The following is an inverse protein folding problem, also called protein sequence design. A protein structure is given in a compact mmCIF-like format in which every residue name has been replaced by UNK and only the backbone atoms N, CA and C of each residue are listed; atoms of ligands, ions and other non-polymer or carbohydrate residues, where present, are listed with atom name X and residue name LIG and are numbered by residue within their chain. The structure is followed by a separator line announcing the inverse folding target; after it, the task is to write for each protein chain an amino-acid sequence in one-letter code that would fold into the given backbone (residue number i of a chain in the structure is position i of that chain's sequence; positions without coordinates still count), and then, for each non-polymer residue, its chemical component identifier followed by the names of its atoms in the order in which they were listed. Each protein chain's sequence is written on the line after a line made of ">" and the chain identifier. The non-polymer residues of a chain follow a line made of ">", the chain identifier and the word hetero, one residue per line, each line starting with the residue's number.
data_IF_587887346427
#
_entry.id   IF_587887346427
#
_cell.length_a   1.000
_cell.length_b   1.000
_cell.length_c   1.000
_cell.angle_alpha   90.00
_cell.angle_beta   90.00
_cell.angle_gamma   90.00
#
_symmetry.space_group_name_H-M   'P 1'
#
loop_
_entity.id
_entity.type
_entity.pdbx_description
1 polymer ?
#
# COMPACT_ATOMS: atom_id res chain seq x y z
N UNK A 1 -8.18 -65.33 -36.97
CA UNK A 1 -7.59 -64.98 -36.08
C UNK A 1 -7.69 -63.77 -34.99
N UNK A 2 -8.76 -63.48 -34.18
CA UNK A 2 -9.43 -62.42 -33.28
C UNK A 2 -8.18 -61.36 -32.53
N UNK A 3 -7.60 -60.24 -32.82
CA UNK A 3 -7.32 -59.63 -31.98
C UNK A 3 -7.84 -58.66 -30.90
N UNK A 4 -7.68 -59.10 -29.35
CA UNK A 4 -8.52 -58.62 -28.34
C UNK A 4 -8.15 -57.29 -28.12
N UNK A 5 -8.51 -56.09 -28.44
CA UNK A 5 -7.59 -55.06 -27.93
C UNK A 5 -8.25 -55.00 -26.09
N UNK A 6 -7.30 -54.99 -25.25
CA UNK A 6 -7.70 -54.46 -23.75
C UNK A 6 -7.83 -53.36 -23.81
N UNK A 7 -8.60 -52.58 -23.06
CA UNK A 7 -8.84 -51.17 -23.17
C UNK A 7 -9.24 -50.78 -21.62
N UNK A 8 -7.93 -50.36 -20.47
CA UNK A 8 -8.05 -50.10 -19.69
C UNK A 8 -8.88 -48.71 -19.35
N UNK A 9 -9.53 -48.17 -19.11
CA UNK A 9 -10.02 -46.95 -19.41
C UNK A 9 -9.80 -45.79 -17.58
N UNK A 10 -9.50 -47.09 -17.06
CA UNK A 10 -9.77 -46.33 -15.53
C UNK A 10 -7.81 -45.75 -15.07
N UNK A 11 -7.10 -45.47 -15.96
CA UNK A 11 -5.79 -44.65 -15.53
C UNK A 11 -5.81 -43.24 -15.75
N UNK A 12 -6.71 -42.99 -17.16
CA UNK A 12 -7.35 -41.56 -17.39
C UNK A 12 -7.82 -40.77 -16.26
N UNK A 13 -8.34 -40.97 -15.08
CA UNK A 13 -9.38 -39.75 -14.29
C UNK A 13 -8.90 -39.76 -13.50
N UNK A 14 -7.45 -40.67 -12.66
CA UNK A 14 -6.61 -40.05 -11.92
C UNK A 14 -5.61 -39.06 -11.91
N UNK A 15 -5.40 -38.72 -13.11
CA UNK A 15 -4.44 -37.83 -13.85
C UNK A 15 -4.96 -36.20 -13.69
N UNK A 16 -6.08 -36.37 -14.43
CA UNK A 16 -6.83 -34.99 -14.46
C UNK A 16 -7.16 -34.23 -12.90
N UNK A 17 -7.61 -35.28 -12.22
CA UNK A 17 -7.66 -34.99 -10.66
C UNK A 17 -6.66 -33.54 -9.99
N UNK A 18 -5.17 -35.01 -10.15
CA UNK A 18 -4.24 -34.29 -9.60
C UNK A 18 -3.56 -32.84 -9.89
N UNK A 19 -3.95 -33.01 -11.52
CA UNK A 19 -3.42 -31.83 -12.16
C UNK A 19 -4.62 -30.31 -11.41
N UNK A 20 -5.74 -30.81 -11.53
CA UNK A 20 -6.67 -29.67 -11.17
C UNK A 20 -6.37 -28.69 -9.72
N UNK A 21 -6.38 -29.97 -8.76
CA UNK A 21 -5.56 -30.00 -7.39
C UNK A 21 -4.37 -29.11 -7.54
N UNK A 22 -3.44 -29.24 -8.24
CA UNK A 22 -2.34 -28.64 -8.20
C UNK A 22 -2.58 -26.99 -8.81
N UNK A 23 -3.45 -26.74 -9.64
CA UNK A 23 -3.74 -25.47 -10.21
C UNK A 23 -4.43 -24.61 -9.39
N UNK A 24 -5.33 -25.34 -8.41
CA UNK A 24 -5.80 -24.35 -7.77
C UNK A 24 -5.47 -24.20 -6.13
N UNK A 25 -4.39 -24.82 -5.57
CA UNK A 25 -3.40 -25.04 -4.70
C UNK A 25 -2.59 -23.62 -5.18
N UNK A 26 -1.82 -24.11 -6.21
CA UNK A 26 -1.00 -22.70 -7.08
C UNK A 26 -1.64 -21.16 -7.30
N UNK A 27 -3.11 -21.08 -7.81
CA UNK A 27 -4.19 -19.98 -7.76
C UNK A 27 -4.31 -19.47 -6.24
N UNK A 28 -4.31 -20.48 -5.15
CA UNK A 28 -4.95 -19.70 -4.11
C UNK A 28 -3.26 -18.74 -3.14
N UNK A 29 -1.76 -19.68 -3.75
CA UNK A 29 -0.89 -18.83 -3.78
C UNK A 29 -0.52 -17.83 -3.77
N UNK A 30 -0.57 -17.86 -5.63
CA UNK A 30 -0.40 -16.40 -6.12
C UNK A 30 -1.37 -15.38 -5.43
N UNK A 31 -2.36 -15.36 -5.00
CA UNK A 31 -3.59 -14.63 -4.06
C UNK A 31 -2.83 -14.17 -2.76
N UNK A 32 -2.02 -14.28 -2.13
CA UNK A 32 -1.19 -13.30 -0.78
C UNK A 32 -1.06 -12.09 -1.59
N UNK A 33 -1.72 -11.46 -1.88
CA UNK A 33 -2.50 -9.84 -2.08
C UNK A 33 -1.36 -8.90 -0.91
N UNK A 34 -0.43 -9.08 -0.87
CA UNK A 34 0.57 -7.99 0.00
C UNK A 34 -0.48 -6.86 0.49
N UNK A 35 -1.44 -7.30 1.44
CA UNK A 35 -2.38 -5.87 2.06
C UNK A 35 -1.50 -5.25 3.32
N UNK A 36 -0.85 -3.72 2.30
CA UNK A 36 -1.26 -2.48 3.50
C UNK A 36 -1.68 -2.38 4.67
N UNK A 37 -0.78 -2.90 5.84
CA UNK A 37 -1.91 -2.56 7.12
C UNK A 37 -1.32 -0.79 7.54
N UNK A 38 -2.46 -0.16 7.61
CA UNK A 38 -2.69 0.64 8.15
C UNK A 38 -3.62 1.29 9.35
N UNK A 39 -2.91 1.41 10.68
CA UNK A 39 -3.88 1.88 11.92
C UNK A 39 -3.91 3.52 11.94
N UNK A 40 -4.64 3.92 12.87
CA UNK A 40 -5.21 5.42 13.28
C UNK A 40 -5.71 6.43 12.53
N UNK A 41 -5.79 7.45 12.76
CA UNK A 41 -6.73 8.33 11.78
C UNK A 41 -5.96 9.72 11.89
N UNK A 42 -5.99 10.53 11.32
CA UNK A 42 -6.28 11.85 11.29
C UNK A 42 -7.05 12.53 11.43
N UNK A 43 -7.43 13.98 11.84
CA UNK A 43 -8.72 14.92 11.80
C UNK A 43 -8.11 16.24 11.37
N UNK A 44 -8.59 16.38 9.67
CA UNK A 44 -8.64 17.03 9.24
C UNK A 44 -10.01 18.13 8.75
N UNK A 45 -9.41 19.58 9.87
CA UNK A 45 -10.55 20.21 10.12
C UNK A 45 -11.26 19.67 11.14
N UNK A 46 -12.82 19.56 11.13
CA UNK A 46 -13.27 19.02 11.14
C UNK A 46 -13.94 17.57 10.74
N UNK A 47 -13.14 17.43 9.69
CA UNK A 47 -13.17 15.88 9.18
C UNK A 47 -12.52 14.99 9.39
N UNK A 48 -12.77 13.39 9.91
CA UNK A 48 -12.31 12.78 10.55
C UNK A 48 -11.74 11.74 8.73
N UNK A 49 -10.39 11.72 8.95
CA UNK A 49 -9.92 10.52 7.82
C UNK A 49 -9.36 9.47 8.96
N UNK A 50 -9.49 8.30 8.36
CA UNK A 50 -9.10 6.97 9.07
C UNK A 50 -8.92 5.93 7.19
N UNK A 51 -7.51 6.20 6.92
CA UNK A 51 -6.84 5.59 6.34
C UNK A 51 -6.87 4.15 6.25
N UNK A 52 -7.18 3.34 5.15
CA UNK A 52 -7.41 1.95 4.70
C UNK A 52 -6.51 1.20 3.88
N UNK A 53 -5.70 2.58 3.35
CA UNK A 53 -5.02 2.01 2.57
C UNK A 53 -3.46 2.63 2.77
N UNK A 54 -2.23 1.88 2.32
CA UNK A 54 -1.01 3.13 1.99
C UNK A 54 -0.96 2.88 0.61
N UNK A 55 -0.27 3.47 -0.27
CA UNK A 55 0.68 3.50 -1.47
C UNK A 55 2.27 4.25 -1.30
N UNK A 56 3.34 3.38 -1.49
CA UNK A 56 4.50 4.01 -1.44
C UNK A 56 4.63 4.98 -2.88
N UNK A 57 4.63 6.38 -2.60
CA UNK A 57 4.82 7.18 -4.15
C UNK A 57 6.07 7.76 -4.12
N UNK A 58 6.88 7.59 -5.37
CA UNK A 58 7.46 8.56 -5.66
C UNK A 58 7.39 9.42 -6.23
N UNK A 59 7.32 10.88 -5.97
CA UNK A 59 6.53 12.32 -6.95
C UNK A 59 7.37 12.10 -8.37
N UNK A 60 6.66 11.77 -9.32
CA UNK A 60 7.03 11.78 -10.73
C UNK A 60 7.25 12.17 -11.04
N UNK A 61 6.53 13.54 -10.76
CA UNK A 61 6.73 15.17 -11.27
C UNK A 61 8.55 15.70 -11.24
N UNK A 62 9.22 15.49 -11.94
CA UNK A 62 10.25 16.24 -12.44
C UNK A 62 11.19 15.47 -11.48
N UNK A 63 12.39 16.14 -11.67
CA UNK A 63 13.58 15.06 -11.58
C UNK A 63 14.12 15.11 -9.98
N UNK A 64 13.31 14.88 -8.99
CA UNK A 64 13.78 14.65 -7.68
C UNK A 64 12.46 13.88 -6.92
N UNK A 65 13.13 12.78 -7.37
CA UNK A 65 12.53 11.42 -6.62
C UNK A 65 12.50 11.86 -5.17
N UNK A 66 11.45 12.50 -4.01
CA UNK A 66 11.02 12.11 -2.96
C UNK A 66 10.51 11.12 -2.80
N UNK A 67 11.26 10.48 -1.21
CA UNK A 67 10.49 9.90 -0.64
C UNK A 67 9.12 9.64 -0.11
N UNK A 68 8.15 8.81 -0.62
CA UNK A 68 6.61 9.31 0.43
C UNK A 68 6.02 8.27 0.48
N UNK A 69 4.88 8.40 1.14
CA UNK A 69 3.56 7.46 1.18
C UNK A 69 2.20 8.75 0.84
N UNK A 70 1.37 7.53 0.27
CA UNK A 70 0.26 8.06 -0.02
C UNK A 70 -0.97 7.23 1.15
N UNK A 71 -1.26 8.26 2.60
CA UNK A 71 -1.87 7.14 3.03
C UNK A 71 -3.62 7.52 2.00
N UNK A 72 -4.60 6.38 1.94
CA UNK A 72 -5.96 6.94 1.23
C UNK A 72 -6.97 6.46 2.34
N UNK A 73 -7.68 7.43 2.04
CA UNK A 73 -8.93 7.60 3.01
C UNK A 73 -10.66 7.32 2.05
N UNK A 74 -11.53 6.94 2.73
CA UNK A 74 -12.77 7.31 1.80
C UNK A 74 -13.08 8.40 1.05
N UNK A 75 -13.64 8.51 0.15
CA UNK A 75 -14.32 9.75 -0.82
C UNK A 75 -13.33 10.07 -1.50
N UNK A 76 -12.20 9.79 -1.54
CA UNK A 76 -11.17 9.60 -2.61
C UNK A 76 -10.20 10.72 -1.83
N UNK A 77 -10.58 11.21 -0.48
CA UNK A 77 -9.41 12.09 0.75
C UNK A 77 -8.09 11.26 0.59
N UNK A 78 -7.40 12.13 0.23
CA UNK A 78 -5.55 11.27 -0.07
C UNK A 78 -4.63 12.15 1.19
N UNK A 79 -4.02 11.71 1.75
CA UNK A 79 -2.94 12.36 2.81
C UNK A 79 -1.47 11.97 2.30
N UNK A 80 -0.97 12.96 1.71
CA UNK A 80 0.93 12.73 1.34
C UNK A 80 1.56 13.30 2.25
N UNK A 81 2.62 12.41 2.60
CA UNK A 81 3.70 12.26 3.67
C UNK A 81 4.91 12.63 2.52
N UNK A 82 5.74 13.01 2.46
CA UNK A 82 7.16 13.29 1.93
C UNK A 82 8.32 13.49 2.78
N UNK A 83 9.21 12.92 1.91
CA UNK A 83 10.65 13.58 2.37
C UNK A 83 11.55 14.30 1.28
N UNK A 84 11.46 15.63 1.63
CA UNK A 84 12.44 16.26 0.96
C UNK A 84 13.69 16.76 1.30
N UNK A 85 14.89 16.20 0.65
CA UNK A 85 15.89 16.15 0.91
C UNK A 85 16.54 17.42 1.40
N UNK A 86 16.00 18.38 0.94
CA UNK A 86 15.79 19.95 1.26
C UNK A 86 15.81 20.99 2.41
N UNK A 87 14.09 20.32 2.50
CA UNK A 87 13.45 20.90 3.16
C UNK A 87 12.78 20.43 4.70
N UNK A 88 13.16 18.62 4.87
CA UNK A 88 13.39 17.75 5.49
C UNK A 88 11.76 17.09 5.32
N UNK A 89 11.10 16.60 5.84
CA UNK A 89 10.11 15.80 6.19
C UNK A 89 8.51 16.81 5.80
N UNK A 90 7.55 16.44 5.00
CA UNK A 90 6.54 17.40 4.90
C UNK A 90 5.39 16.62 4.63
N UNK A 91 3.99 17.27 4.88
CA UNK A 91 2.83 16.55 4.95
C UNK A 91 2.46 17.25 4.56
N UNK A 92 1.43 16.88 3.31
CA UNK A 92 0.90 17.46 2.07
C UNK A 92 -1.13 16.84 2.89
N UNK A 93 -1.97 17.39 2.63
CA UNK A 93 -3.41 16.67 2.55
C UNK A 93 -3.70 17.23 1.00
N UNK A 94 -4.60 16.36 0.36
CA UNK A 94 -4.87 16.22 -1.22
C UNK A 94 -6.29 16.01 -1.00
N UNK A 95 -7.37 16.49 -0.96
CA UNK A 95 -8.95 16.43 -1.17
C UNK A 95 -9.14 15.84 -2.96
N UNK A 96 -9.99 15.07 -2.78
CA UNK A 96 -10.42 14.81 -4.52
C UNK A 96 -10.45 15.91 -5.14
N UNK A 97 -11.05 16.75 -4.75
CA UNK A 97 -11.41 18.06 -5.36
C UNK A 97 -10.43 19.32 -5.45
N UNK A 98 -9.82 19.18 -4.66
CA UNK A 98 -8.69 20.70 -3.85
C UNK A 98 -7.72 20.17 -4.60
N UNK A 99 -6.80 21.81 -4.30
CA UNK A 99 -5.31 21.48 -4.39
C UNK A 99 -4.69 21.28 -3.10
N UNK A 100 -3.44 20.60 -3.62
CA UNK A 100 -2.56 20.21 -2.63
C UNK A 100 -2.57 21.30 -1.07
N UNK A 101 -2.74 21.07 0.09
CA UNK A 101 -2.58 22.07 1.49
C UNK A 101 -1.47 21.55 1.78
N UNK A 102 -0.36 22.74 1.89
CA UNK A 102 1.40 22.10 2.98
C UNK A 102 0.57 22.64 4.05
N UNK A 103 0.96 21.45 5.06
CA UNK A 103 1.14 21.60 6.60
C UNK A 103 2.52 21.94 7.12
N UNK A 104 2.80 23.72 7.49
CA UNK A 104 3.86 23.71 7.83
C UNK A 104 4.43 23.45 8.97
N UNK A 105 5.07 22.99 9.10
CA UNK A 105 6.18 22.26 10.50
C UNK A 105 6.08 23.15 11.84
N UNK A 106 6.40 24.68 11.53
CA UNK A 106 6.58 25.41 12.15
C UNK A 106 5.34 25.69 12.81
N UNK A 107 3.94 25.26 12.07
CA UNK A 107 2.60 25.63 12.63
C UNK A 107 2.26 24.46 13.66
N UNK A 108 2.74 23.27 13.62
CA UNK A 108 2.57 22.02 14.80
C UNK A 108 3.02 22.41 16.54
N UNK A 109 2.57 21.48 16.84
CA UNK A 109 3.24 21.34 18.71
C UNK A 109 3.63 20.10 17.97
N UNK A 110 3.24 18.99 17.51
CA UNK A 110 4.17 17.42 16.93
C UNK A 110 3.94 17.93 15.76
N UNK A 111 4.97 17.41 15.07
CA UNK A 111 4.94 17.04 13.49
C UNK A 111 6.17 15.90 13.68
N UNK A 112 5.85 14.76 14.05
CA UNK A 112 6.75 13.22 13.61
C UNK A 112 6.30 12.86 12.22
N UNK A 113 7.35 12.62 11.61
CA UNK A 113 6.69 11.85 10.66
C UNK A 113 8.32 10.93 10.44
N UNK A 114 7.88 9.82 10.16
CA UNK A 114 8.88 8.81 9.76
C UNK A 114 8.85 7.38 9.06
N UNK A 115 9.22 7.80 7.70
CA UNK A 115 9.54 6.49 6.96
C UNK A 115 10.65 5.71 6.85
N UNK A 116 10.33 4.23 6.88
CA UNK A 116 11.32 3.43 6.42
C UNK A 116 11.56 2.06 5.68
N UNK A 117 12.10 2.08 5.11
CA UNK A 117 11.86 1.07 3.82
C UNK A 117 12.03 -0.36 4.69
N UNK A 118 11.07 -0.81 4.38
CA UNK A 118 10.52 -2.16 5.29
C UNK A 118 12.25 -3.28 4.35
N UNK A 119 12.41 -4.65 5.09
CA UNK A 119 12.93 -5.58 4.39
C UNK A 119 12.22 -6.37 3.42
N UNK A 120 11.21 -5.73 3.24
CA UNK A 120 10.41 -6.86 2.33
C UNK A 120 10.18 -6.26 0.60
N UNK A 121 10.31 -7.01 -0.18
CA UNK A 121 10.21 -6.24 -1.60
C UNK A 121 9.36 -6.95 -2.10
N UNK A 122 8.56 -6.91 -3.20
CA UNK A 122 7.61 -7.16 -4.52
C UNK A 122 7.98 -6.85 -5.63
N UNK A 123 8.71 -7.38 -6.52
CA UNK A 123 9.15 -6.83 -8.05
C UNK A 123 10.17 -5.99 -8.08
N UNK A 124 11.21 -5.97 -7.15
CA UNK A 124 11.96 -5.20 -6.75
C UNK A 124 12.17 -3.57 -5.89
N UNK A 125 10.39 -3.54 -6.17
CA UNK A 125 10.13 -2.60 -5.16
C UNK A 125 10.17 -2.62 -3.98
N UNK A 126 11.01 -2.46 -3.29
CA UNK A 126 10.88 -2.33 -1.20
C UNK A 126 9.55 -1.58 -0.89
N UNK A 127 9.07 -2.05 -0.04
CA UNK A 127 7.64 -1.96 1.05
C UNK A 127 8.00 -0.54 1.73
N UNK A 128 7.53 0.55 1.98
CA UNK A 128 7.41 1.55 2.52
C UNK A 128 6.43 1.16 3.84
N UNK A 129 7.14 1.45 5.24
CA UNK A 129 6.50 1.65 6.63
C UNK A 129 6.80 3.13 7.02
N UNK A 130 6.09 3.18 8.28
CA UNK A 130 6.33 4.62 8.83
C UNK A 130 5.07 4.69 9.72
N UNK A 131 5.62 6.01 10.45
CA UNK A 131 4.39 6.90 11.06
C UNK A 131 4.71 8.13 11.53
N UNK A 132 3.05 8.88 10.85
CA UNK A 132 2.85 10.11 11.58
C UNK A 132 1.86 10.78 12.76
N UNK A 133 2.35 11.69 13.17
CA UNK A 133 1.84 11.73 13.98
C UNK A 133 1.73 13.73 14.06
N UNK A 134 0.91 14.72 14.27
CA UNK A 134 0.71 15.12 14.18
C UNK A 134 -0.14 16.39 15.23
N UNK A 135 -0.05 17.29 15.80
CA UNK A 135 -0.98 18.25 16.16
C UNK A 135 -0.65 19.75 15.79
N UNK A 136 -1.25 20.23 14.79
CA UNK A 136 -1.66 21.02 14.46
C UNK A 136 -2.84 21.85 14.07
N UNK A 137 -2.99 23.37 13.99
CA UNK A 137 -4.35 23.88 14.06
C UNK A 137 -5.36 23.16 12.98
N UNK A 138 -5.01 22.59 11.63
CA UNK A 138 -6.00 22.26 11.06
C UNK A 138 -6.28 20.19 10.75
N UNK A 139 -4.29 19.83 11.37
CA UNK A 139 -4.13 18.42 11.10
C UNK A 139 -3.93 17.81 12.55
N UNK A 140 -4.81 17.42 13.30
CA UNK A 140 -4.46 16.22 14.59
C UNK A 140 -4.73 14.89 14.14
N UNK A 141 -3.68 14.25 14.73
CA UNK A 141 -3.97 12.27 15.24
C UNK A 141 -2.75 12.00 14.70
N UNK A 142 -2.68 10.71 14.35
CA UNK A 142 -1.49 9.80 14.26
C UNK A 142 -2.44 8.39 13.72
N UNK A 143 -1.30 8.02 12.61
CA UNK A 143 -1.29 6.81 11.93
C UNK A 143 -0.09 5.97 11.51
N UNK A 144 0.13 4.66 12.11
CA UNK A 144 1.05 3.84 11.31
C UNK A 144 0.64 3.43 10.52
N UNK A 145 1.67 2.85 9.63
CA UNK A 145 1.52 2.31 8.71
C UNK A 145 2.67 0.88 8.25
N UNK A 146 2.69 0.17 7.56
CA UNK A 146 3.51 -0.64 6.93
C UNK A 146 3.51 -1.59 5.67
N UNK A 147 4.14 -1.91 4.66
CA UNK A 147 3.93 -2.39 3.78
C UNK A 147 3.40 -1.50 3.11
N UNK A 148 3.75 -0.87 2.60
CA UNK A 148 3.27 0.23 1.40
C UNK A 148 3.99 0.45 0.38
N UNK A 149 3.45 -0.71 -0.61
CA UNK A 149 4.52 -0.52 -1.97
C UNK A 149 3.21 -0.24 -3.20
N UNK A 150 3.89 0.91 -4.17
CA UNK A 150 3.84 1.69 -5.46
C UNK A 150 2.92 0.61 -6.23
N UNK A 151 1.62 0.83 -6.28
CA UNK A 151 0.71 0.53 -6.92
C UNK A 151 0.85 0.64 -8.60
N UNK A 152 0.62 -0.23 -8.97
CA UNK A 152 0.91 -0.21 -10.75
C UNK A 152 -1.02 0.34 -11.27
#
# INVERSE_FOLDING_TARGET
>A
MSQASNKNPLVGLGIAAVVLGIVLAVAAHLSHESKSEVHGELTLGETRFAPTHCRSGNTSRDELRFKGVDLLGDHGLVVRVLEDPRDGRQVLTIRDDGDPTLVPRESCTTHTVELVDTETSINGIWGLGGHVELDCPEVRGRVDFERCYSGS
#
